data_IF_218979146476
#
_entry.id   IF_218979146476
#
_cell.length_a   1.000
_cell.length_b   1.000
_cell.length_c   1.000
_cell.angle_alpha   90.00
_cell.angle_beta   90.00
_cell.angle_gamma   90.00
#
_symmetry.space_group_name_H-M   'P 1'
#
loop_
_entity.id
_entity.type
_entity.pdbx_description
1 polymer ?
#
# COMPACT_ATOMS: atom_id res chain seq x y z
N UNK A 1 -18.48 14.16 -4.02
CA UNK A 1 -17.71 12.87 -4.26
C UNK A 1 -17.51 12.72 -5.72
N UNK A 2 -16.09 12.88 -6.12
CA UNK A 2 -15.17 12.25 -7.23
C UNK A 2 -15.11 11.59 -8.09
N UNK A 3 -15.84 10.99 -8.87
CA UNK A 3 -16.23 9.82 -9.74
C UNK A 3 -14.29 9.78 -10.39
N UNK A 4 -13.63 9.27 -9.29
CA UNK A 4 -12.16 8.56 -9.65
C UNK A 4 -12.14 7.20 -10.46
N UNK A 5 -12.46 7.76 -12.24
CA UNK A 5 -12.17 7.03 -13.07
C UNK A 5 -11.26 5.86 -13.01
N UNK A 6 -10.80 4.82 -12.79
CA UNK A 6 -9.86 4.05 -12.50
C UNK A 6 -9.25 4.06 -13.73
N UNK A 7 -8.61 4.86 -14.00
CA UNK A 7 -7.23 5.31 -15.46
C UNK A 7 -6.46 4.08 -15.54
N UNK A 8 -5.41 4.41 -16.26
CA UNK A 8 -4.47 2.40 -16.12
C UNK A 8 -3.44 3.55 -15.09
N UNK A 9 -3.71 4.16 -13.92
CA UNK A 9 -2.44 4.98 -13.27
C UNK A 9 -2.29 4.28 -11.95
N UNK A 10 -1.20 4.47 -11.49
CA UNK A 10 -1.40 4.20 -9.81
C UNK A 10 -1.38 5.27 -9.11
N UNK A 11 -2.18 5.00 -7.48
CA UNK A 11 -3.10 5.80 -7.31
C UNK A 11 -1.71 5.82 -5.84
N UNK A 12 -1.94 7.07 -4.62
CA UNK A 12 -1.17 7.56 -3.85
C UNK A 12 -2.36 7.78 -3.07
N UNK A 13 -1.91 7.18 -1.59
CA UNK A 13 -2.81 7.89 -0.35
C UNK A 13 -2.09 9.06 -0.40
N UNK A 14 -2.71 10.23 0.73
CA UNK A 14 -1.80 10.76 1.84
C UNK A 14 -1.01 10.63 2.55
N UNK A 15 0.36 11.37 2.87
CA UNK A 15 2.02 10.64 3.60
C UNK A 15 1.32 10.92 5.32
N UNK A 16 1.63 9.55 5.85
CA UNK A 16 1.39 9.63 6.86
C UNK A 16 2.64 9.06 7.73
N UNK A 17 3.33 9.32 8.95
CA UNK A 17 4.28 9.22 9.89
C UNK A 17 4.17 8.05 10.64
N UNK A 18 5.22 7.25 10.65
CA UNK A 18 5.13 6.14 11.92
C UNK A 18 7.00 6.00 12.27
N UNK A 19 7.20 6.14 13.23
CA UNK A 19 8.61 5.87 13.40
C UNK A 19 9.65 6.94 13.32
N UNK A 20 9.24 8.45 12.57
CA UNK A 20 9.32 9.41 12.10
C UNK A 20 9.71 8.89 10.24
N UNK A 21 9.70 8.02 10.33
CA UNK A 21 8.98 7.56 8.50
C UNK A 21 7.85 8.34 7.81
N UNK A 22 7.85 9.02 7.02
CA UNK A 22 6.90 9.09 6.01
C UNK A 22 6.33 7.80 4.90
N UNK A 23 5.79 7.32 5.65
CA UNK A 23 4.69 6.27 4.84
C UNK A 23 3.61 6.77 3.78
N UNK A 24 3.29 5.59 2.85
CA UNK A 24 1.96 5.94 2.09
C UNK A 24 1.46 4.62 1.58
N UNK A 25 0.55 4.57 1.35
CA UNK A 25 -0.07 3.24 0.39
C UNK A 25 -0.03 4.02 -1.28
N UNK A 26 0.72 2.91 -1.82
CA UNK A 26 0.65 2.66 -3.11
C UNK A 26 -0.40 1.45 -3.69
N UNK A 27 -1.56 2.27 -4.17
CA UNK A 27 -2.33 1.16 -5.06
C UNK A 27 -2.08 1.25 -6.66
N UNK A 28 -2.44 -0.05 -7.23
CA UNK A 28 -2.57 0.00 -8.90
C UNK A 28 -3.95 -0.87 -8.75
N UNK A 29 -4.99 -0.05 -9.24
CA UNK A 29 -6.31 -0.45 -9.24
C UNK A 29 -6.49 -1.80 -10.50
N UNK A 30 -5.97 -2.14 -11.48
CA UNK A 30 -5.33 -2.94 -12.45
C UNK A 30 -4.09 -3.59 -12.55
N UNK A 31 -3.73 -3.26 -11.22
CA UNK A 31 -2.33 -4.38 -11.03
C UNK A 31 -1.18 -4.02 -11.23
N UNK A 32 -0.12 -4.41 -11.07
CA UNK A 32 1.24 -3.96 -11.65
C UNK A 32 1.96 -5.62 -11.84
N UNK A 33 1.70 -5.77 -13.49
CA UNK A 33 2.41 -6.79 -14.28
C UNK A 33 1.40 -7.81 -13.66
N UNK A 34 0.51 -7.61 -13.24
CA UNK A 34 -0.74 -8.83 -13.03
C UNK A 34 -1.91 -8.17 -13.29
N UNK A 35 -2.93 -8.91 -13.33
CA UNK A 35 -4.35 -8.36 -13.81
C UNK A 35 -5.19 -8.34 -12.56
N UNK A 36 -4.47 -8.69 -11.22
CA UNK A 36 -4.83 -8.44 -9.75
C UNK A 36 -5.02 -7.19 -9.01
N UNK A 37 -6.00 -6.23 -8.41
CA UNK A 37 -5.43 -5.14 -7.66
C UNK A 37 -4.04 -5.49 -6.99
N UNK A 38 -3.23 -4.55 -6.73
CA UNK A 38 -1.56 -4.37 -5.97
C UNK A 38 -2.05 -3.21 -5.06
N UNK A 39 -1.85 -3.52 -3.86
CA UNK A 39 -1.28 -2.84 -3.21
C UNK A 39 -0.31 -2.63 -2.44
N UNK A 40 0.21 -1.71 -1.84
CA UNK A 40 1.56 -1.69 -1.33
C UNK A 40 1.86 -0.61 -0.27
N UNK A 41 2.76 -1.07 0.77
CA UNK A 41 3.15 0.05 1.15
C UNK A 41 4.57 0.74 0.76
N UNK A 42 4.76 1.82 1.07
CA UNK A 42 6.10 2.45 -0.11
C UNK A 42 6.82 3.87 1.19
N UNK A 43 8.21 3.75 1.60
CA UNK A 43 8.59 4.96 1.69
C UNK A 43 8.39 6.53 0.69
N UNK A 44 8.07 7.14 1.26
CA UNK A 44 7.80 8.27 0.16
C UNK A 44 9.27 8.96 -0.27
N UNK A 45 10.37 8.92 0.22
CA UNK A 45 11.36 9.50 -0.03
C UNK A 45 12.56 8.48 -0.23
N UNK A 46 12.42 7.17 -0.74
CA UNK A 46 13.21 5.85 -0.72
C UNK A 46 14.45 6.09 -1.45
N UNK A 47 14.25 7.18 -2.97
CA UNK A 47 15.02 7.13 -3.51
C UNK A 47 16.43 8.02 -3.40
N UNK A 48 16.26 8.79 -1.70
CA UNK A 48 17.18 9.89 -1.40
C UNK A 48 18.08 9.04 -0.70
N UNK A 49 17.52 7.88 -0.36
CA UNK A 49 18.15 6.98 1.01
C UNK A 49 19.49 6.65 0.40
N UNK A 50 20.59 6.43 1.40
CA UNK A 50 21.57 5.84 1.27
C UNK A 50 21.32 4.64 0.43
N UNK A 51 22.64 4.20 -0.45
CA UNK A 51 22.55 2.74 -1.02
C UNK A 51 22.59 1.98 0.31
N UNK A 52 21.87 0.80 0.50
CA UNK A 52 21.56 -0.34 1.30
C UNK A 52 21.05 0.14 2.66
N UNK A 53 20.09 1.20 2.69
CA UNK A 53 19.09 1.51 3.01
C UNK A 53 18.01 0.33 3.53
N UNK A 54 17.69 -0.29 5.14
CA UNK A 54 16.48 -1.01 4.86
C UNK A 54 16.02 -0.48 6.14
N UNK A 55 14.86 -0.74 6.58
CA UNK A 55 13.77 -0.78 7.89
C UNK A 55 13.03 -2.23 7.65
N UNK A 56 12.85 -2.83 8.96
CA UNK A 56 11.77 -3.78 9.34
C UNK A 56 10.52 -2.79 9.55
N UNK A 57 9.59 -3.36 8.52
CA UNK A 57 8.01 -3.16 9.13
C UNK A 57 7.15 -4.85 9.01
N UNK A 58 6.75 -4.38 10.09
CA UNK A 58 5.45 -5.44 9.95
C UNK A 58 4.42 -4.78 10.12
N UNK A 59 3.40 -5.64 8.96
CA UNK A 59 2.22 -4.92 8.88
C UNK A 59 1.12 -5.44 8.45
N UNK A 60 -0.19 -5.19 7.85
CA UNK A 60 -1.25 -6.07 6.92
C UNK A 60 -1.94 -4.88 6.57
N UNK A 61 -2.49 -5.30 5.18
CA UNK A 61 -3.56 -4.27 4.26
C UNK A 61 -4.83 -4.68 4.47
N UNK A 62 -5.42 -4.06 4.69
CA UNK A 62 -6.67 -4.68 4.59
C UNK A 62 -7.10 -4.12 3.41
N UNK A 63 -8.16 -4.26 2.56
CA UNK A 63 -9.24 -4.19 1.61
C UNK A 63 -10.30 -4.18 1.88
N UNK A 64 -11.26 -3.09 2.92
CA UNK A 64 -12.66 -3.15 3.27
C UNK A 64 -13.41 -3.01 2.40
N UNK A 65 -14.54 -4.09 2.86
CA UNK A 65 -15.44 -4.30 1.84
C UNK A 65 -16.65 -3.01 2.35
N UNK A 66 -16.86 -1.89 2.19
CA UNK A 66 -17.56 -1.08 2.82
C UNK A 66 -19.62 -1.13 2.98
N UNK A 67 -19.95 -2.27 2.60
CA UNK A 67 -21.25 -2.86 2.63
C UNK A 67 -21.44 -3.96 3.16
N UNK A 68 -20.10 -4.57 3.67
CA UNK A 68 -20.15 -6.12 4.28
C UNK A 68 -18.67 -6.15 4.99
N UNK A 69 -18.43 -5.79 5.66
CA UNK A 69 -16.88 -5.97 6.81
C UNK A 69 -16.55 -7.28 6.78
N UNK A 70 -17.42 -8.16 7.15
CA UNK A 70 -16.90 -9.58 7.42
C UNK A 70 -16.44 -10.14 5.96
N UNK A 71 -16.68 -9.39 4.49
CA UNK A 71 -16.20 -9.55 3.82
C UNK A 71 -14.94 -8.67 3.01
N UNK A 72 -13.98 -8.46 3.96
CA UNK A 72 -12.75 -7.62 3.92
C UNK A 72 -11.94 -8.59 3.89
N UNK A 73 -10.92 -8.65 2.75
CA UNK A 73 -9.84 -9.00 2.81
C UNK A 73 -8.05 -8.58 3.33
N UNK A 74 -7.98 -9.21 4.10
CA UNK A 74 -6.54 -8.36 5.25
C UNK A 74 -5.22 -9.79 4.44
N UNK A 75 -4.29 -8.87 3.99
CA UNK A 75 -2.79 -10.08 4.04
C UNK A 75 -1.93 -9.02 4.84
N UNK A 76 -1.31 -9.87 5.77
CA UNK A 76 -0.01 -9.38 6.68
C UNK A 76 1.21 -10.14 5.51
N UNK A 77 2.42 -9.16 6.08
CA UNK A 77 3.54 -9.70 6.43
C UNK A 77 3.40 -11.22 7.01
N UNK A 78 3.49 -12.50 6.53
CA UNK A 78 3.66 -13.90 6.77
C UNK A 78 5.66 -13.99 7.43
N UNK A 79 6.03 -13.89 8.74
CA UNK A 79 6.55 -14.29 9.33
C UNK A 79 6.69 -15.11 9.69
N UNK A 80 6.94 -16.26 9.54
CA UNK A 80 6.92 -17.52 9.84
C UNK A 80 8.69 -17.72 10.48
N UNK A 81 8.80 -17.09 11.83
CA UNK A 81 10.32 -17.76 12.54
C UNK A 81 10.45 -19.30 12.00
#
# INVERSE_FOLDING_TARGET
>A
MENQQLKNQKLYSEVFLIGDWKWRILIFPKGNNVKQLSVYLEVVDASDLPFLWTRYAEFSLTVVNQLNSNKSITKGSNFLL
#
